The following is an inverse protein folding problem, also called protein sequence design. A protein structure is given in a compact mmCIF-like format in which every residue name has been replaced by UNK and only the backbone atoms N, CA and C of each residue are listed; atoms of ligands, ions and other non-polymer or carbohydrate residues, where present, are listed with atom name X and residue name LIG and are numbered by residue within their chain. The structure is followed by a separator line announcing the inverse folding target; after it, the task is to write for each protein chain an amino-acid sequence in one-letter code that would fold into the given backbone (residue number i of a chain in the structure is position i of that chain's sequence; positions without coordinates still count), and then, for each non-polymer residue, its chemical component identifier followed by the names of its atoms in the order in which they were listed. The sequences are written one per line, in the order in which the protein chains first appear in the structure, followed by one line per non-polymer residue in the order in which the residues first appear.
data_IF_791387153326
#
_entry.id   IF_791387153326
#
_cell.length_a   1.000
_cell.length_b   1.000
_cell.length_c   1.000
_cell.angle_alpha   90.00
_cell.angle_beta   90.00
_cell.angle_gamma   90.00
#
_symmetry.space_group_name_H-M   'P 1'
#
loop_
_entity.id
_entity.type
_entity.pdbx_description
1 polymer ?
#
# COMPACT_ATOMS: atom_id res chain seq x y z
N UNK A 1 49.46 0.99 15.71
CA UNK A 1 50.33 0.20 14.62
C UNK A 1 49.22 -1.28 14.41
N UNK A 2 48.22 -1.21 13.28
CA UNK A 2 47.32 -2.27 12.91
C UNK A 2 46.61 -1.68 11.84
N UNK A 3 46.65 -2.67 10.54
CA UNK A 3 46.05 -2.52 9.55
C UNK A 3 44.98 -2.98 9.16
N UNK A 4 44.12 -1.86 8.15
CA UNK A 4 42.91 -1.86 7.33
C UNK A 4 43.19 -3.44 6.66
N UNK A 5 42.01 -3.66 6.97
CA UNK A 5 41.51 -4.71 6.14
C UNK A 5 40.23 -4.36 5.29
N UNK A 6 40.35 -4.28 3.87
CA UNK A 6 39.57 -3.83 2.79
C UNK A 6 38.48 -5.32 2.91
N UNK A 7 37.43 -4.27 2.72
CA UNK A 7 35.85 -5.32 2.38
C UNK A 7 35.77 -4.99 1.19
N UNK A 8 35.89 -5.79 0.38
CA UNK A 8 35.78 -5.75 -1.53
C UNK A 8 34.26 -5.97 -1.80
N UNK A 9 32.83 -5.17 -1.33
CA UNK A 9 31.58 -5.54 -1.75
C UNK A 9 31.83 -6.42 -3.69
N UNK A 10 31.77 -7.25 -3.06
CA UNK A 10 31.14 -8.08 -4.78
C UNK A 10 30.09 -7.60 -5.17
N UNK A 11 30.32 -6.82 -6.55
CA UNK A 11 29.62 -6.29 -7.17
C UNK A 11 29.03 -7.90 -7.77
N UNK A 12 27.69 -8.24 -7.98
CA UNK A 12 26.96 -8.64 -8.63
C UNK A 12 27.08 -8.92 -10.30
N UNK A 13 27.90 -9.47 -11.35
CA UNK A 13 28.12 -9.21 -12.71
C UNK A 13 26.62 -8.80 -13.30
N UNK A 14 25.69 -7.62 -13.85
CA UNK A 14 25.07 -6.83 -14.51
C UNK A 14 24.93 -8.24 -15.77
N UNK A 15 23.92 -8.46 -15.53
CA UNK A 15 23.54 -9.54 -16.95
C UNK A 15 23.39 -9.09 -18.49
N UNK A 16 23.42 -8.18 -18.56
CA UNK A 16 23.48 -7.32 -19.66
C UNK A 16 25.08 -7.47 -20.35
N UNK A 17 25.94 -7.57 -20.20
CA UNK A 17 27.33 -7.78 -20.13
C UNK A 17 28.13 -8.69 -20.83
N UNK A 18 27.10 -9.94 -21.15
CA UNK A 18 27.07 -11.28 -21.91
C UNK A 18 26.96 -12.02 -23.23
N UNK A 19 26.65 -11.07 -23.85
CA UNK A 19 26.12 -10.85 -25.04
C UNK A 19 27.39 -10.32 -26.06
N UNK A 20 28.29 -9.95 -25.94
CA UNK A 20 29.48 -9.24 -26.67
C UNK A 20 30.37 -10.25 -26.69
N UNK A 21 30.77 -11.26 -27.20
CA UNK A 21 32.14 -12.14 -27.67
C UNK A 21 31.33 -13.72 -28.05
N UNK A 22 31.74 -13.79 -29.29
CA UNK A 22 31.17 -15.39 -29.61
C UNK A 22 30.82 -15.12 -31.29
N UNK A 23 31.70 -14.53 -32.26
CA UNK A 23 31.47 -14.95 -33.87
C UNK A 23 32.45 -16.19 -33.90
N UNK A 24 31.52 -17.55 -34.38
CA UNK A 24 32.44 -18.00 -34.81
C UNK A 24 31.01 -19.40 -36.16
N UNK A 25 31.13 -19.13 -36.81
CA UNK A 25 30.34 -19.91 -37.97
C UNK A 25 30.38 -21.48 -37.98
N UNK A 26 29.64 -22.01 -37.14
CA UNK A 26 29.44 -23.53 -37.64
C UNK A 26 27.95 -23.88 -38.29
N UNK A 27 28.02 -24.41 -39.26
CA UNK A 27 26.38 -24.89 -40.15
C UNK A 27 25.87 -26.00 -39.36
N UNK A 28 25.05 -26.01 -38.66
CA UNK A 28 24.31 -27.20 -38.12
C UNK A 28 22.79 -27.01 -37.71
N UNK A 29 22.15 -27.71 -38.43
CA UNK A 29 20.51 -27.78 -38.60
C UNK A 29 19.81 -26.48 -37.93
N UNK A 30 18.73 -26.07 -37.98
CA UNK A 30 17.58 -25.08 -37.04
C UNK A 30 16.90 -25.99 -35.85
N UNK A 31 17.82 -26.35 -35.05
CA UNK A 31 17.12 -27.40 -33.93
C UNK A 31 16.69 -25.59 -32.84
N UNK A 32 15.34 -25.33 -33.55
CA UNK A 32 15.06 -23.89 -32.46
C UNK A 32 14.19 -24.80 -31.47
N UNK A 33 15.20 -25.14 -30.34
CA UNK A 33 14.66 -25.47 -29.27
C UNK A 33 14.46 -24.20 -28.76
N UNK A 34 12.51 -23.47 -28.66
CA UNK A 34 12.41 -22.76 -27.47
C UNK A 34 12.88 -23.06 -26.62
N UNK A 35 13.69 -22.07 -26.35
CA UNK A 35 13.75 -21.62 -25.29
C UNK A 35 12.56 -21.35 -24.16
N UNK A 36 11.96 -22.18 -23.75
CA UNK A 36 10.97 -21.76 -22.73
C UNK A 36 11.48 -20.49 -21.54
N UNK A 37 11.80 -19.33 -21.63
CA UNK A 37 11.55 -18.38 -20.78
C UNK A 37 10.95 -19.20 -19.90
N UNK A 38 11.73 -19.50 -18.50
CA UNK A 38 11.21 -19.62 -17.44
C UNK A 38 10.46 -18.57 -16.85
N UNK A 39 9.59 -18.49 -16.68
CA UNK A 39 8.21 -17.58 -15.85
C UNK A 39 8.90 -17.11 -15.08
N UNK A 40 8.90 -15.74 -14.69
CA UNK A 40 9.50 -15.00 -13.80
C UNK A 40 8.54 -14.57 -12.65
N UNK A 41 8.77 -15.18 -11.68
CA UNK A 41 8.02 -15.27 -10.31
C UNK A 41 8.81 -13.92 -9.55
N UNK A 42 7.40 -12.81 -9.31
CA UNK A 42 6.90 -11.61 -8.26
C UNK A 42 6.62 -11.96 -7.03
N UNK A 43 7.35 -11.53 -6.04
CA UNK A 43 6.79 -11.55 -5.02
C UNK A 43 6.14 -10.73 -4.75
N UNK A 44 5.16 -10.46 -4.06
CA UNK A 44 4.03 -9.09 -3.53
C UNK A 44 3.56 -9.16 -2.50
N UNK A 45 3.63 -8.44 -1.61
CA UNK A 45 3.08 -8.40 0.18
C UNK A 45 1.51 -7.02 -0.07
N UNK A 46 1.09 -7.84 0.26
CA UNK A 46 -0.66 -6.87 -0.81
C UNK A 46 -1.49 -6.95 1.01
N UNK A 47 -2.81 -6.06 0.55
CA UNK A 47 -3.67 -6.45 0.99
C UNK A 47 -4.45 -7.59 0.45
N UNK A 48 -5.37 -8.12 1.34
CA UNK A 48 -6.05 -9.12 0.03
C UNK A 48 -6.59 -9.10 -0.60
N UNK A 49 -7.08 -9.61 -1.85
CA UNK A 49 -7.79 -9.58 -2.86
C UNK A 49 -7.11 -8.75 -4.12
N UNK A 50 -6.42 -8.00 -4.32
CA UNK A 50 -5.20 -7.60 -4.64
C UNK A 50 -4.18 -8.33 -5.87
N UNK A 51 -3.85 -10.00 -5.48
CA UNK A 51 -3.30 -10.89 -5.93
C UNK A 51 -3.93 -11.98 -6.57
N UNK A 52 -5.42 -11.50 -6.13
CA UNK A 52 -6.20 -12.76 -6.77
C UNK A 52 -6.22 -13.07 -8.41
N UNK A 53 -6.42 -13.88 -8.53
CA UNK A 53 -6.08 -14.99 -10.37
C UNK A 53 -6.89 -14.54 -11.28
N UNK A 54 -8.18 -14.16 -10.65
CA UNK A 54 -8.83 -13.09 -11.34
C UNK A 54 -8.31 -11.34 -12.06
N UNK A 55 -8.00 -10.94 -10.80
CA UNK A 55 -7.01 -10.03 -11.05
C UNK A 55 -5.43 -9.73 -11.86
N UNK A 56 -4.69 -10.58 -12.05
CA UNK A 56 -3.51 -10.99 -12.50
C UNK A 56 -3.09 -11.78 -13.53
N UNK A 57 -4.14 -12.76 -14.01
CA UNK A 57 -4.27 -13.50 -14.70
C UNK A 57 -3.31 -13.04 -16.19
N UNK A 58 -4.65 -12.23 -16.69
CA UNK A 58 -4.01 -11.45 -17.98
C UNK A 58 -2.77 -10.84 -18.18
N UNK A 59 -2.67 -10.08 -17.56
CA UNK A 59 -0.91 -9.80 -16.70
C UNK A 59 0.04 -11.03 -17.11
N UNK A 60 -0.36 -11.85 -15.79
CA UNK A 60 0.93 -12.82 -16.10
C UNK A 60 0.83 -13.53 -17.52
N UNK A 61 -0.52 -13.95 -18.14
CA UNK A 61 0.11 -14.25 -19.14
C UNK A 61 0.37 -13.73 -20.30
N UNK A 62 0.41 -11.93 -20.49
CA UNK A 62 1.36 -11.41 -21.31
C UNK A 62 2.66 -11.45 -21.03
N UNK A 63 2.77 -11.31 -20.00
CA UNK A 63 3.90 -11.00 -19.34
C UNK A 63 5.33 -11.82 -19.28
N UNK A 64 4.93 -12.87 -19.04
CA UNK A 64 5.55 -14.53 -18.82
C UNK A 64 6.26 -14.47 -17.58
N UNK A 65 5.35 -14.04 -16.45
CA UNK A 65 5.51 -13.88 -15.10
C UNK A 65 4.10 -14.44 -14.17
N UNK A 66 4.61 -14.76 -12.48
CA UNK A 66 3.67 -15.42 -11.91
C UNK A 66 3.91 -14.59 -10.34
N UNK A 67 2.82 -13.93 -10.10
CA UNK A 67 2.70 -13.06 -8.70
C UNK A 67 2.69 -14.23 -7.47
N UNK A 68 3.26 -14.39 -6.36
CA UNK A 68 3.19 -15.15 -5.30
C UNK A 68 2.92 -14.04 -4.34
N UNK A 69 2.10 -13.59 -4.06
CA UNK A 69 1.00 -13.10 -3.14
C UNK A 69 1.50 -13.50 -1.88
N UNK A 70 1.48 -12.54 -0.75
CA UNK A 70 1.32 -12.90 0.62
C UNK A 70 0.53 -11.80 1.02
N UNK A 71 -0.59 -12.18 1.87
CA UNK A 71 -1.56 -11.18 2.29
C UNK A 71 -0.80 -10.71 3.78
N UNK A 72 -1.69 -9.06 4.22
CA UNK A 72 -1.40 -8.61 5.27
C UNK A 72 -3.02 -8.12 5.86
N UNK A 73 -3.03 -7.90 7.40
CA UNK A 73 -4.13 -7.16 7.52
C UNK A 73 -3.21 -6.10 8.33
N UNK A 74 -3.52 -4.89 8.23
CA UNK A 74 -2.71 -4.02 8.72
C UNK A 74 -1.79 -2.65 8.32
N UNK A 75 -1.46 -1.63 8.47
CA UNK A 75 -0.46 -1.40 7.89
C UNK A 75 1.38 -1.79 9.23
N UNK A 76 0.91 -1.69 10.58
CA UNK A 76 1.43 -2.03 11.09
C UNK A 76 2.08 -3.68 10.97
N UNK A 77 1.13 -4.72 10.63
CA UNK A 77 1.54 -5.97 10.11
C UNK A 77 2.48 -5.99 9.32
N UNK A 78 2.19 -5.36 8.53
CA UNK A 78 2.82 -5.09 6.81
C UNK A 78 4.46 -4.80 7.34
N UNK A 79 4.50 -3.37 8.03
CA UNK A 79 5.56 -3.02 8.27
C UNK A 79 6.75 -4.16 9.66
N UNK A 80 5.80 -4.57 10.01
CA UNK A 80 6.34 -6.48 10.87
C UNK A 80 6.56 -7.28 9.91
N UNK A 81 6.25 -7.60 9.18
CA UNK A 81 6.23 -8.60 8.09
C UNK A 81 7.76 -8.05 7.14
N UNK A 82 7.89 -7.22 6.77
CA UNK A 82 8.88 -6.75 6.15
C UNK A 82 9.98 -6.28 6.64
N UNK A 83 9.86 -6.13 8.12
CA UNK A 83 10.85 -6.06 9.08
C UNK A 83 11.74 -7.29 9.50
N UNK A 84 10.90 -8.23 9.43
CA UNK A 84 11.37 -9.64 10.07
C UNK A 84 11.64 -10.27 8.67
N UNK A 85 11.68 -9.95 7.84
CA UNK A 85 12.17 -10.39 5.84
C UNK A 85 13.55 -10.11 5.72
N UNK A 86 13.99 -11.22 5.42
CA UNK A 86 15.58 -10.57 4.12
C UNK A 86 14.97 -10.05 3.16
N UNK A 87 16.27 -8.32 3.62
CA UNK A 87 15.74 -7.91 1.54
C UNK A 87 15.66 -8.40 0.47
N UNK A 88 15.04 -8.26 -0.04
CA UNK A 88 14.63 -8.58 -1.49
C UNK A 88 13.85 -10.05 -1.29
N UNK A 89 13.12 -10.00 0.12
CA UNK A 89 12.26 -11.17 -0.42
C UNK A 89 10.47 -10.67 -0.85
N UNK A 90 10.55 -9.40 -1.20
CA UNK A 90 8.98 -8.97 -1.81
C UNK A 90 9.59 -7.67 -2.99
N UNK A 91 9.41 -8.26 -3.93
CA UNK A 91 9.46 -7.45 -5.29
C UNK A 91 8.36 -5.86 -5.59
N UNK A 92 7.15 -6.28 -4.95
CA UNK A 92 6.14 -5.51 -4.58
C UNK A 92 5.57 -5.57 -3.33
N UNK A 93 5.42 -4.14 -2.78
CA UNK A 93 4.50 -3.83 -1.89
C UNK A 93 3.73 -2.96 -2.02
N UNK A 94 2.32 -3.79 -1.72
CA UNK A 94 1.10 -2.86 -2.16
C UNK A 94 0.66 -2.34 -0.85
N UNK A 95 1.04 -1.04 -0.42
CA UNK A 95 0.79 -0.62 0.93
C UNK A 95 -0.38 0.33 0.85
N UNK A 96 -1.14 1.15 1.88
CA UNK A 96 -1.48 2.44 2.12
C UNK A 96 -0.99 3.49 1.88
N UNK A 97 -1.21 4.49 1.64
CA UNK A 97 0.22 5.73 1.59
C UNK A 97 0.19 6.40 2.60
N UNK A 98 -0.04 6.15 3.61
CA UNK A 98 0.47 7.22 4.87
C UNK A 98 1.63 6.16 5.54
N UNK A 99 2.10 4.96 4.65
CA UNK A 99 3.13 4.05 5.09
C UNK A 99 4.16 4.34 4.31
N UNK A 100 4.04 5.04 2.96
CA UNK A 100 5.11 5.09 2.40
C UNK A 100 6.09 6.41 2.48
N UNK A 101 6.07 7.34 3.68
CA UNK A 101 7.73 7.36 4.31
C UNK A 101 8.04 6.93 5.07
N UNK A 102 7.16 5.95 6.33
CA UNK A 102 8.05 4.76 7.11
C UNK A 102 8.78 3.73 6.20
N UNK A 103 8.18 3.66 5.24
CA UNK A 103 9.03 2.26 4.61
C UNK A 103 10.46 3.09 3.56
N UNK A 104 9.88 4.36 3.18
CA UNK A 104 10.91 5.09 2.80
C UNK A 104 12.20 5.09 3.50
N UNK A 105 11.67 6.01 5.06
CA UNK A 105 12.94 5.91 5.83
C UNK A 105 13.43 4.85 6.42
N UNK A 106 12.94 3.50 6.84
CA UNK A 106 13.63 2.11 7.18
C UNK A 106 14.14 1.88 6.21
N UNK A 107 14.14 2.58 4.71
CA UNK A 107 14.98 1.92 3.49
C UNK A 107 14.69 0.56 3.22
N UNK A 108 13.26 0.30 3.21
CA UNK A 108 12.46 -0.84 2.64
C UNK A 108 12.33 -0.50 1.65
N UNK A 109 12.13 0.21 0.65
CA UNK A 109 12.02 1.20 -0.83
C UNK A 109 12.58 1.53 -1.51
N UNK A 110 12.98 1.38 -2.62
CA UNK A 110 13.86 1.98 -3.96
C UNK A 110 13.08 3.28 -4.54
N UNK A 111 13.85 4.06 -4.79
CA UNK A 111 13.73 5.37 -5.25
C UNK A 111 12.83 5.18 -6.88
N UNK A 112 12.21 4.85 -7.18
CA UNK A 112 11.66 4.85 -8.79
C UNK A 112 11.88 5.80 -9.38
N UNK A 113 12.29 5.91 -11.26
CA UNK A 113 12.63 6.75 -11.88
C UNK A 113 11.13 7.27 -12.47
N UNK A 114 10.43 8.39 -12.02
CA UNK A 114 9.06 9.33 -12.53
C UNK A 114 9.17 9.15 -14.03
N UNK A 115 10.00 9.42 -14.68
CA UNK A 115 9.94 9.22 -16.23
C UNK A 115 9.08 7.68 -16.62
N UNK A 116 9.44 6.63 -15.88
CA UNK A 116 9.26 5.38 -16.26
C UNK A 116 7.31 5.21 -16.29
N UNK A 117 6.77 6.28 -15.58
CA UNK A 117 5.24 5.72 -14.72
C UNK A 117 4.85 7.13 -15.78
N UNK A 118 3.41 6.76 -16.45
CA UNK A 118 2.67 7.78 -17.17
C UNK A 118 1.78 8.51 -16.48
N UNK A 119 2.30 9.29 -15.43
CA UNK A 119 1.82 10.56 -14.80
C UNK A 119 0.42 10.86 -15.56
N UNK A 120 0.81 11.65 -16.82
CA UNK A 120 0.04 12.09 -17.66
C UNK A 120 -1.56 10.95 -17.89
N UNK A 121 -1.09 10.16 -17.85
CA UNK A 121 -2.50 9.41 -17.97
C UNK A 121 -3.52 9.01 -17.18
N UNK A 122 -3.07 9.44 -16.07
CA UNK A 122 -3.63 9.00 -14.55
C UNK A 122 -5.00 9.72 -14.66
N UNK A 123 -5.93 9.08 -13.99
CA UNK A 123 -7.21 9.50 -14.15
C UNK A 123 -7.30 10.75 -13.20
N UNK A 124 -6.56 11.14 -12.26
CA UNK A 124 -6.77 12.66 -11.30
C UNK A 124 -5.36 13.30 -11.08
N UNK A 125 -5.11 13.94 -11.26
CA UNK A 125 -4.19 14.84 -10.77
C UNK A 125 -3.82 14.83 -9.16
N UNK A 126 -4.90 13.91 -8.12
CA UNK A 126 -4.68 14.28 -6.99
C UNK A 126 -3.81 13.04 -6.56
N UNK A 127 -4.21 11.92 -7.79
CA UNK A 127 -3.02 10.48 -7.92
C UNK A 127 -1.78 10.83 -8.14
N UNK A 128 -1.27 12.18 -8.91
CA UNK A 128 -0.02 11.76 -9.50
C UNK A 128 0.45 13.06 -8.27
N UNK A 129 -0.08 13.90 -7.73
CA UNK A 129 0.78 14.78 -6.30
C UNK A 129 0.29 14.70 -5.85
N UNK A 130 0.00 12.96 -5.33
CA UNK A 130 -0.05 13.15 -4.06
C UNK A 130 1.16 13.09 -3.29
N UNK A 131 1.12 13.99 -2.00
CA UNK A 131 2.67 14.18 -1.78
C UNK A 131 2.96 13.09 -0.52
N UNK A 132 2.14 12.19 -0.55
CA UNK A 132 3.08 10.48 0.59
C UNK A 132 3.45 10.22 -0.45
N UNK A 133 3.96 10.30 -2.05
CA UNK A 133 4.61 9.17 -3.27
C UNK A 133 5.90 9.71 -2.77
N UNK A 134 6.21 11.20 -2.68
CA UNK A 134 7.31 11.79 -2.90
C UNK A 134 8.16 12.05 -1.40
N UNK A 135 9.22 11.84 -1.47
CA UNK A 135 10.83 12.41 -0.53
C UNK A 135 11.49 12.94 -1.06
N UNK A 136 12.44 14.17 -0.48
CA UNK A 136 12.98 15.01 -0.77
C UNK A 136 13.28 15.42 -2.50
N UNK A 137 12.00 15.08 -3.26
CA UNK A 137 11.86 15.15 -4.78
C UNK A 137 12.10 14.05 -5.47
N UNK A 138 11.77 12.99 -4.71
CA UNK A 138 12.19 11.37 -5.23
C UNK A 138 11.06 10.68 -5.23
N UNK A 139 10.86 10.29 -6.45
CA UNK A 139 9.25 8.95 -5.90
C UNK A 139 9.98 7.81 -5.56
N UNK A 140 8.61 7.58 -4.86
CA UNK A 140 8.99 6.14 -4.17
C UNK A 140 7.79 5.25 -3.77
N UNK A 141 6.79 6.04 -4.63
CA UNK A 141 5.29 4.93 -4.61
C UNK A 141 4.40 5.47 -5.84
N UNK A 142 3.83 4.54 -6.52
CA UNK A 142 2.52 5.10 -7.16
C UNK A 142 1.09 4.64 -6.75
N UNK A 143 0.10 5.54 -6.90
CA UNK A 143 -0.97 5.19 -6.25
C UNK A 143 -1.72 4.24 -7.04
N UNK A 144 -2.23 3.03 -6.77
CA UNK A 144 -2.94 1.93 -7.51
C UNK A 144 -3.99 2.45 -7.48
N UNK A 145 -5.04 3.05 -6.17
CA UNK A 145 -6.36 3.46 -6.07
C UNK A 145 -6.80 4.39 -4.75
N UNK A 146 -7.30 5.13 -4.92
CA UNK A 146 -8.27 5.76 -3.89
C UNK A 146 -9.37 5.57 -3.07
N UNK A 147 -10.06 6.31 -3.07
CA UNK A 147 -11.63 6.31 -2.05
C UNK A 147 -11.89 7.10 -1.07
N UNK A 148 -12.50 7.32 -0.96
CA UNK A 148 -13.70 8.27 0.24
C UNK A 148 -14.26 7.13 1.26
N UNK A 149 -13.71 7.51 2.44
CA UNK A 149 -14.57 6.51 3.82
C UNK A 149 -15.85 7.13 4.14
N UNK A 150 -16.89 6.62 4.35
CA UNK A 150 -18.10 7.79 4.90
C UNK A 150 -18.76 6.64 5.26
N UNK A 151 -20.38 7.06 5.84
CA UNK A 151 -21.22 6.71 6.52
C UNK A 151 -21.87 5.51 5.51
N UNK A 152 -22.30 4.05 5.76
CA UNK A 152 -23.00 3.65 5.06
C UNK A 152 -24.35 3.25 6.20
N UNK A 153 -25.61 3.57 5.56
CA UNK A 153 -26.50 3.35 6.41
C UNK A 153 -27.81 2.92 6.15
N UNK A 154 -28.88 2.33 6.86
CA UNK A 154 -29.82 1.83 6.93
C UNK A 154 -30.90 2.82 6.40
N UNK A 155 -31.06 3.00 4.98
CA UNK A 155 -32.55 4.37 4.74
C UNK A 155 -33.96 3.81 5.68
N UNK A 156 -34.17 2.89 5.73
CA UNK A 156 -35.42 2.95 6.90
C UNK A 156 -34.89 3.37 8.53
N UNK A 157 -33.86 3.31 8.71
CA UNK A 157 -33.39 3.89 10.32
C UNK A 157 -33.17 5.10 10.72
N UNK A 158 -32.22 5.29 9.25
CA UNK A 158 -31.45 7.03 9.15
C UNK A 158 -31.83 7.63 8.16
N UNK A 159 -32.43 9.04 8.15
CA UNK A 159 -32.74 9.71 6.89
C UNK A 159 -31.25 10.30 6.00
N UNK A 160 -31.45 10.39 4.77
CA UNK A 160 -29.85 10.47 3.87
C UNK A 160 -29.47 12.16 4.32
N UNK A 161 -30.53 13.27 4.89
CA UNK A 161 -29.99 14.47 5.42
C UNK A 161 -29.09 14.12 6.77
N UNK A 162 -30.08 13.39 7.60
CA UNK A 162 -29.26 12.74 8.85
C UNK A 162 -27.97 11.88 8.49
N UNK A 163 -27.82 11.03 7.78
CA UNK A 163 -26.55 10.41 7.74
C UNK A 163 -25.30 11.43 6.89
N UNK A 164 -25.59 12.51 6.68
CA UNK A 164 -24.63 13.75 5.82
C UNK A 164 -23.94 14.19 7.23
N UNK A 165 -23.88 13.65 8.52
CA UNK A 165 -23.29 14.17 9.47
C UNK A 165 -22.92 13.00 10.22
N UNK A 166 -21.48 12.92 11.08
CA UNK A 166 -21.05 11.72 11.89
C UNK A 166 -21.64 11.93 13.14
N UNK A 167 -22.93 13.03 13.61
CA UNK A 167 -23.66 13.26 14.49
C UNK A 167 -24.51 12.36 14.76
N UNK A 168 -25.00 11.77 13.24
CA UNK A 168 -26.04 10.30 13.59
C UNK A 168 -25.54 9.44 14.42
N UNK A 169 -24.03 9.14 14.49
CA UNK A 169 -23.85 7.93 15.61
C UNK A 169 -24.22 8.28 16.64
N UNK A 170 -24.16 9.15 17.60
CA UNK A 170 -24.60 9.36 18.70
C UNK A 170 -26.67 9.20 19.44
N UNK A 171 -27.09 9.17 17.84
CA UNK A 171 -28.77 9.22 18.58
C UNK A 171 -28.98 7.73 18.85
N UNK A 172 -30.31 7.84 19.51
CA UNK A 172 -30.69 6.69 20.69
C UNK A 172 -30.89 5.21 20.18
N UNK A 173 -31.58 5.45 18.87
CA UNK A 173 -31.67 4.59 18.07
C UNK A 173 -31.21 3.64 17.31
N UNK A 174 -29.23 3.94 17.13
CA UNK A 174 -28.58 3.38 16.82
C UNK A 174 -27.45 2.57 17.81
N UNK A 175 -28.37 2.78 19.37
CA UNK A 175 -27.77 2.42 20.33
C UNK A 175 -27.27 1.02 20.43
N UNK A 176 -26.25 0.22 20.13
CA UNK A 176 -25.60 -1.31 20.42
C UNK A 176 -25.76 -1.61 18.47
N UNK A 177 -26.02 -0.49 18.05
CA UNK A 177 -25.77 -0.94 16.08
C UNK A 177 -24.84 -0.33 15.67
N UNK A 178 -23.90 0.70 16.08
CA UNK A 178 -22.87 0.48 14.66
C UNK A 178 -21.96 -0.05 14.74
N UNK A 179 -21.49 -0.13 13.58
CA UNK A 179 -20.49 -0.68 12.93
C UNK A 179 -19.44 0.09 12.93
N UNK A 180 -17.84 -0.29 13.23
CA UNK A 180 -17.12 0.00 13.16
C UNK A 180 -15.72 -0.28 12.45
N UNK A 181 -15.65 -0.15 11.50
CA UNK A 181 -13.98 -0.99 10.52
C UNK A 181 -13.03 -0.86 11.49
N UNK A 182 -12.61 -2.16 11.53
CA UNK A 182 -11.80 -2.54 12.82
C UNK A 182 -9.97 -2.18 12.16
N UNK A 183 -10.04 -0.68 11.91
CA UNK A 183 -8.76 -0.01 11.64
C UNK A 183 -8.86 1.46 12.17
N UNK A 184 -7.49 1.47 13.42
CA UNK A 184 -7.79 2.40 14.36
C UNK A 184 -7.88 3.86 13.09
N UNK A 185 -6.40 3.99 12.23
CA UNK A 185 -6.62 5.08 11.65
C UNK A 185 -7.55 5.55 10.71
N UNK A 186 -8.78 4.96 10.10
CA UNK A 186 -10.48 5.69 9.63
C UNK A 186 -11.03 5.91 10.56
N UNK A 187 -11.00 5.06 11.76
CA UNK A 187 -12.12 5.77 12.75
C UNK A 187 -11.15 6.82 13.48
N UNK A 188 -10.44 7.06 13.87
CA UNK A 188 -9.58 8.47 14.37
C UNK A 188 -9.65 9.51 13.76
N UNK A 189 -9.38 9.42 12.13
CA UNK A 189 -9.73 10.38 11.76
C UNK A 189 -10.79 10.91 10.97
N UNK A 190 -12.11 10.33 10.88
CA UNK A 190 -13.13 10.75 11.12
C UNK A 190 -13.80 11.33 12.59
N UNK A 191 -13.10 10.94 13.41
CA UNK A 191 -13.27 11.18 14.81
C UNK A 191 -12.72 12.94 14.83
N UNK A 192 -11.21 13.07 14.52
CA UNK A 192 -10.60 14.28 14.23
C UNK A 192 -11.37 15.10 13.03
N UNK A 193 -11.79 14.13 12.02
CA UNK A 193 -12.71 15.10 10.98
C UNK A 193 -14.49 15.90 11.83
N UNK A 194 -14.62 15.10 12.66
CA UNK A 194 -16.10 15.42 13.47
C UNK A 194 -15.65 16.56 14.35
N UNK A 195 -14.61 16.77 14.89
CA UNK A 195 -14.16 17.08 15.74
C UNK A 195 -13.48 18.75 15.16
N UNK A 196 -13.68 18.95 14.08
CA UNK A 196 -13.34 20.11 13.15
C UNK A 196 -12.48 20.68 12.53
N UNK A 197 -11.10 19.30 12.83
CA UNK A 197 -9.76 19.54 12.31
C UNK A 197 -9.27 19.46 11.03
N UNK A 198 -10.36 19.55 9.94
CA UNK A 198 -10.40 19.68 8.92
C UNK A 198 -9.06 19.23 8.37
N UNK A 199 -8.46 20.22 7.47
CA UNK A 199 -6.83 19.08 7.05
C UNK A 199 -5.91 19.03 7.69
N UNK A 200 -6.21 18.82 9.26
CA UNK A 200 -5.29 18.88 9.94
C UNK A 200 -5.55 17.69 10.84
N UNK A 201 -5.87 16.88 10.11
CA UNK A 201 -6.34 15.25 11.05
C UNK A 201 -5.46 14.81 11.82
N UNK A 202 -4.28 14.68 11.46
CA UNK A 202 -3.08 13.96 11.92
C UNK A 202 -2.40 14.57 12.38
N UNK A 203 -2.21 16.40 12.47
CA UNK A 203 -1.28 17.12 13.28
C UNK A 203 -1.70 17.64 14.09
N UNK A 204 -2.33 17.07 15.07
CA UNK A 204 -3.17 17.75 16.22
C UNK A 204 -1.72 17.80 17.72
N UNK A 205 -2.07 18.73 18.40
CA UNK A 205 -1.14 18.68 19.96
C UNK A 205 -2.02 17.28 20.69
N UNK A 206 -1.39 17.45 22.03
CA UNK A 206 -1.87 16.44 23.27
C UNK A 206 -3.63 16.87 23.39
N UNK A 207 -3.77 18.42 23.49
CA UNK A 207 -5.09 18.44 23.87
C UNK A 207 -5.85 17.82 22.76
N UNK A 208 -5.63 18.20 21.24
CA UNK A 208 -6.65 18.17 20.27
C UNK A 208 -6.73 16.36 20.12
N UNK A 209 -5.84 15.74 20.37
CA UNK A 209 -5.61 14.06 20.70
C UNK A 209 -6.40 13.39 21.96
N UNK A 210 -6.61 14.40 23.28
CA UNK A 210 -7.37 14.17 24.22
C UNK A 210 -8.99 14.13 24.04
N UNK A 211 -9.25 15.36 23.13
CA UNK A 211 -10.96 15.73 22.55
C UNK A 211 -11.06 14.53 21.66
N UNK A 212 -10.43 14.09 20.34
CA UNK A 212 -10.28 12.86 19.37
C UNK A 212 -10.56 11.92 20.43
N UNK A 213 -9.97 11.51 21.52
CA UNK A 213 -9.99 10.19 22.40
C UNK A 213 -11.31 10.45 22.99
N UNK A 214 -11.72 11.27 24.04
CA UNK A 214 -12.95 11.97 24.21
C UNK A 214 -13.82 11.21 23.82
N UNK A 215 -14.02 11.78 22.28
CA UNK A 215 -14.78 11.54 21.13
C UNK A 215 -15.45 10.37 20.77
N UNK A 216 -14.08 9.53 20.74
CA UNK A 216 -14.20 8.08 20.36
C UNK A 216 -14.77 7.32 21.38
N UNK A 217 -14.52 7.53 22.54
CA UNK A 217 -15.06 7.03 23.38
C UNK A 217 -16.53 6.75 24.26
N UNK A 218 -17.10 7.56 23.62
CA UNK A 218 -18.31 8.28 23.89
C UNK A 218 -19.16 7.72 23.05
N UNK A 219 -18.89 7.09 22.15
CA UNK A 219 -19.52 6.60 21.02
C UNK A 219 -19.78 4.78 21.23
N UNK A 220 -18.74 4.33 22.53
CA UNK A 220 -18.35 3.12 22.67
C UNK A 220 -20.10 2.78 23.42
N UNK A 221 -21.17 3.32 23.94
CA UNK A 221 -22.98 2.64 24.02
C UNK A 221 -23.19 2.11 22.36
N UNK A 222 -22.80 3.01 21.82
CA UNK A 222 -23.34 2.86 20.46
C UNK A 222 -23.05 1.68 19.36
N UNK A 223 -21.79 1.10 19.84
CA UNK A 223 -21.06 0.55 19.29
C UNK A 223 -21.37 -1.11 19.02
N UNK A 224 -21.77 -1.74 17.98
CA UNK A 224 -22.27 -3.28 18.30
C UNK A 224 -21.35 -4.35 17.62
N UNK A 225 -19.95 -3.71 16.51
CA UNK A 225 -19.74 -4.55 16.47
C UNK A 225 -18.64 -3.90 15.57
N UNK A 226 -17.24 -4.65 15.61
CA UNK A 226 -15.91 -4.21 15.05
C UNK A 226 -16.44 -5.33 13.44
N UNK A 227 -15.59 -4.60 12.33
CA UNK A 227 -15.82 -5.44 10.94
C UNK A 227 -14.18 -5.04 10.19
N UNK A 228 -13.96 -6.41 9.60
CA UNK A 228 -12.76 -6.16 8.36
C UNK A 228 -13.05 -6.82 7.27
N UNK A 229 -12.69 -6.69 6.18
CA UNK A 229 -12.18 -6.57 4.90
C UNK A 229 -12.72 -8.30 4.78
N UNK A 230 -12.94 -9.42 5.34
CA UNK A 230 -12.90 -10.50 5.33
C UNK A 230 -14.11 -11.49 5.23
#
# INVERSE_FOLDING_TARGET
MVKNANNKMLISPNRRRLLKIGGAAMLSTPFVSRAWAATTQINMLAWYGHGEPDMVAEFEAANNVKFVSKYYAGGDNMMALIAQSPPGTYDIILSDGEFVQQLNAAGYIEELNAADYPFDDMLHEDFTKFPGHWADGKLYSMMLRGGHLGVSYNKNAISAEEAQSYSCFWKPEIKGKLGHFDWHLPNLGMMSLYNGNGSNLWDLNNAGWDDVQEKTLSLRPQVGGFFDYG
#
